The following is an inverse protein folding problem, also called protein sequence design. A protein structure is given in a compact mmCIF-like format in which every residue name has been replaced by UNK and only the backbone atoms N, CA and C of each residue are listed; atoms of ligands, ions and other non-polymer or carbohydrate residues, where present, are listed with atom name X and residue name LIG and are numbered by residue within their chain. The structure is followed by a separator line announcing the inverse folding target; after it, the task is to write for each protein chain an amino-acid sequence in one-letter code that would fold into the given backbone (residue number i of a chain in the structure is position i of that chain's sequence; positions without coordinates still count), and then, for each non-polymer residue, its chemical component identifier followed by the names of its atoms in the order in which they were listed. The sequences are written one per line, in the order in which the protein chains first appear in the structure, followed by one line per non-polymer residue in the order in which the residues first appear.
data_IF_800158626044
#
_entry.id   IF_800158626044
#
_cell.length_a   1.000
_cell.length_b   1.000
_cell.length_c   1.000
_cell.angle_alpha   90.00
_cell.angle_beta   90.00
_cell.angle_gamma   90.00
#
_symmetry.space_group_name_H-M   'P 1'
#
loop_
_entity.id
_entity.type
_entity.pdbx_description
1 polymer ?
#
# COMPACT_ATOMS: atom_id res chain seq x y z
N UNK A 1 -18.71 5.18 -76.57
CA UNK A 1 -20.36 5.12 -75.94
C UNK A 1 -20.52 4.72 -74.68
N UNK A 2 -20.93 5.88 -74.16
CA UNK A 2 -21.71 5.43 -72.69
C UNK A 2 -20.86 5.04 -71.26
N UNK A 3 -20.94 6.31 -70.66
CA UNK A 3 -20.61 6.15 -68.99
C UNK A 3 -22.06 5.63 -68.55
N UNK A 4 -22.33 5.67 -66.82
CA UNK A 4 -21.33 5.45 -65.89
C UNK A 4 -22.22 4.63 -64.64
N UNK A 5 -21.65 4.22 -63.69
CA UNK A 5 -22.15 4.57 -62.37
C UNK A 5 -21.85 2.68 -61.76
N UNK A 6 -21.62 2.35 -60.81
CA UNK A 6 -22.19 2.61 -59.55
C UNK A 6 -21.00 2.30 -58.63
N UNK A 7 -20.73 3.35 -57.30
CA UNK A 7 -19.97 3.33 -56.55
C UNK A 7 -20.50 3.10 -55.08
N UNK A 8 -19.94 2.57 -54.21
CA UNK A 8 -20.92 2.86 -52.72
C UNK A 8 -21.44 1.65 -52.23
N UNK A 9 -20.72 1.10 -51.43
CA UNK A 9 -21.56 0.87 -50.14
C UNK A 9 -20.67 -0.44 -49.16
N UNK A 10 -19.54 -0.14 -48.28
CA UNK A 10 -19.31 -1.29 -47.07
C UNK A 10 -20.14 -1.44 -45.92
N UNK A 11 -21.11 -0.74 -46.15
CA UNK A 11 -21.53 -0.34 -44.61
C UNK A 11 -23.03 -0.76 -44.76
N UNK A 12 -23.47 -1.97 -45.51
CA UNK A 12 -24.66 -2.49 -45.56
C UNK A 12 -24.33 -3.79 -44.90
N UNK A 13 -22.94 -4.44 -44.59
CA UNK A 13 -23.27 -6.02 -44.64
C UNK A 13 -22.47 -5.60 -41.91
N UNK A 14 -22.69 -4.49 -41.86
CA UNK A 14 -22.41 -4.78 -40.60
C UNK A 14 -24.12 -4.77 -39.00
N UNK A 15 -25.09 -4.16 -40.17
CA UNK A 15 -26.11 -3.89 -39.49
C UNK A 15 -26.90 -4.99 -38.79
N UNK A 16 -26.91 -6.36 -39.89
CA UNK A 16 -27.49 -7.56 -39.42
C UNK A 16 -27.16 -8.40 -38.50
N UNK A 17 -26.02 -8.44 -38.02
CA UNK A 17 -25.45 -9.35 -36.91
C UNK A 17 -25.71 -8.40 -35.34
N UNK A 18 -26.42 -7.47 -35.56
CA UNK A 18 -26.74 -6.85 -34.06
C UNK A 18 -28.56 -7.34 -33.72
N UNK A 19 -28.51 -8.00 -34.32
CA UNK A 19 -30.04 -8.01 -34.36
C UNK A 19 -30.50 -9.46 -33.94
N UNK A 20 -29.74 -10.77 -33.79
CA UNK A 20 -29.85 -11.88 -33.41
C UNK A 20 -29.44 -12.33 -31.82
N UNK A 21 -28.87 -11.68 -30.99
CA UNK A 21 -28.29 -11.73 -29.55
C UNK A 21 -28.56 -11.08 -28.70
N UNK A 22 -30.00 -10.30 -29.18
CA UNK A 22 -31.41 -9.76 -28.23
C UNK A 22 -32.40 -10.66 -27.65
N UNK A 23 -32.51 -12.12 -28.03
CA UNK A 23 -33.55 -12.80 -27.53
C UNK A 23 -33.27 -14.06 -26.37
N UNK A 24 -32.32 -14.27 -25.70
CA UNK A 24 -32.00 -14.81 -24.65
C UNK A 24 -32.04 -14.28 -23.10
N UNK A 25 -32.43 -12.85 -23.04
CA UNK A 25 -32.51 -12.19 -21.96
C UNK A 25 -33.96 -11.52 -21.40
N UNK A 26 -35.46 -12.12 -22.01
CA UNK A 26 -36.54 -11.97 -21.85
C UNK A 26 -37.39 -13.86 -20.56
N UNK A 27 -35.98 -14.33 -20.51
CA UNK A 27 -37.10 -15.69 -19.81
C UNK A 27 -35.90 -16.32 -17.93
N UNK A 28 -35.27 -15.08 -17.31
CA UNK A 28 -34.74 -15.61 -15.97
C UNK A 28 -34.80 -14.35 -14.95
N UNK A 29 -35.81 -13.54 -15.54
CA UNK A 29 -36.18 -12.67 -14.75
C UNK A 29 -37.40 -12.81 -13.75
N UNK A 30 -38.52 -14.18 -14.30
CA UNK A 30 -39.54 -14.33 -13.28
C UNK A 30 -38.91 -15.91 -12.00
N UNK A 31 -38.54 -15.99 -12.14
CA UNK A 31 -38.08 -16.90 -10.97
C UNK A 31 -37.11 -16.42 -9.72
N UNK A 32 -36.94 -15.42 -10.07
CA UNK A 32 -35.93 -14.68 -8.72
C UNK A 32 -36.60 -13.55 -7.64
N UNK A 33 -38.04 -13.58 -8.20
CA UNK A 33 -39.08 -12.09 -7.24
C UNK A 33 -39.91 -13.63 -6.25
N UNK A 34 -39.74 -14.81 -5.94
CA UNK A 34 -40.14 -15.57 -5.28
C UNK A 34 -39.54 -16.15 -4.08
N UNK A 35 -38.26 -16.13 -4.10
CA UNK A 35 -37.18 -16.62 -3.27
C UNK A 35 -37.38 -15.56 -2.23
N UNK A 36 -36.74 -14.33 -2.95
CA UNK A 36 -36.79 -12.85 -1.70
C UNK A 36 -37.95 -12.96 -0.59
N UNK A 37 -39.44 -13.20 -0.66
CA UNK A 37 -40.58 -13.35 0.23
C UNK A 37 -40.43 -14.14 1.18
N UNK A 38 -40.00 -15.72 1.10
CA UNK A 38 -40.12 -16.57 1.82
C UNK A 38 -38.37 -16.58 3.08
N UNK A 39 -37.43 -15.87 2.47
CA UNK A 39 -36.73 -15.62 2.96
C UNK A 39 -36.64 -14.63 3.89
N UNK A 40 -37.13 -13.62 4.21
CA UNK A 40 -38.03 -12.21 5.01
C UNK A 40 -39.22 -13.27 5.52
N UNK A 41 -39.28 -13.96 5.63
CA UNK A 41 -40.46 -14.49 6.64
C UNK A 41 -39.62 -15.21 7.69
N UNK A 42 -38.88 -16.19 6.95
CA UNK A 42 -37.96 -17.12 8.31
C UNK A 42 -36.86 -16.36 8.59
N UNK A 43 -36.54 -15.36 8.60
CA UNK A 43 -35.70 -14.60 9.09
C UNK A 43 -36.29 -14.08 10.74
N UNK A 44 -37.90 -13.77 10.32
CA UNK A 44 -38.51 -13.28 11.63
C UNK A 44 -38.67 -14.33 12.47
N UNK A 45 -38.80 -15.01 12.13
CA UNK A 45 -39.20 -16.35 12.82
C UNK A 45 -37.83 -16.75 13.89
N UNK A 46 -36.74 -16.73 13.21
CA UNK A 46 -34.94 -17.26 14.02
C UNK A 46 -35.36 -16.02 15.23
N UNK A 47 -35.11 -14.40 15.02
CA UNK A 47 -35.29 -13.49 15.71
C UNK A 47 -36.14 -13.74 17.35
N UNK A 48 -37.32 -14.17 17.11
CA UNK A 48 -38.43 -14.01 17.92
C UNK A 48 -38.04 -15.54 18.86
N UNK A 49 -37.72 -16.68 17.87
CA UNK A 49 -37.01 -17.61 18.39
C UNK A 49 -35.53 -17.70 19.41
N UNK A 50 -34.96 -16.89 19.02
CA UNK A 50 -33.51 -16.40 19.77
C UNK A 50 -34.40 -15.42 21.50
N UNK A 51 -35.29 -14.39 21.21
CA UNK A 51 -35.70 -13.67 22.10
C UNK A 51 -36.55 -14.94 23.40
N UNK A 52 -37.26 -15.37 22.78
CA UNK A 52 -37.59 -16.54 24.01
C UNK A 52 -36.74 -17.10 24.58
N UNK A 53 -35.56 -17.43 24.00
CA UNK A 53 -34.51 -18.21 24.36
C UNK A 53 -33.79 -17.44 25.89
N UNK A 54 -33.77 -15.82 25.34
CA UNK A 54 -32.95 -15.42 26.30
C UNK A 54 -33.87 -14.80 27.37
N UNK A 55 -35.00 -14.69 27.20
CA UNK A 55 -36.09 -14.48 28.93
C UNK A 55 -35.91 -15.77 29.70
N UNK A 56 -35.63 -17.21 29.36
CA UNK A 56 -35.67 -18.83 29.99
C UNK A 56 -34.09 -18.71 30.51
N UNK A 57 -33.27 -17.53 30.70
CA UNK A 57 -32.54 -17.33 31.66
C UNK A 57 -32.17 -16.41 32.75
N UNK A 58 -33.43 -16.11 33.19
CA UNK A 58 -33.79 -15.35 34.10
C UNK A 58 -34.12 -15.98 34.86
N UNK A 59 -33.76 -17.29 35.89
CA UNK A 59 -33.88 -17.60 36.86
C UNK A 59 -32.53 -17.37 37.69
N UNK A 60 -32.22 -16.58 38.62
CA UNK A 60 -31.61 -16.51 39.67
C UNK A 60 -31.37 -17.95 40.80
N UNK A 61 -30.04 -17.93 41.47
CA UNK A 61 -30.04 -18.83 42.37
C UNK A 61 -28.63 -18.23 43.16
N UNK A 62 -28.74 -18.37 44.41
CA UNK A 62 -27.90 -16.83 44.87
C UNK A 62 -26.24 -17.80 45.09
N UNK A 63 -25.46 -16.94 45.35
CA UNK A 63 -24.18 -16.99 46.14
C UNK A 63 -24.28 -17.84 47.44
N UNK A 64 -22.94 -18.59 48.15
CA UNK A 64 -22.55 -17.60 48.87
C UNK A 64 -20.94 -17.70 49.10
N UNK A 65 -20.29 -16.57 49.52
CA UNK A 65 -18.42 -16.09 50.03
C UNK A 65 -18.29 -17.19 51.20
N UNK A 66 -17.11 -17.47 50.59
CA UNK A 66 -15.76 -17.82 51.87
C UNK A 66 -14.42 -16.57 51.68
N UNK A 67 -13.64 -16.09 52.38
CA UNK A 67 -13.07 -15.29 52.43
C UNK A 67 -11.44 -16.18 52.37
N UNK A 68 -10.43 -15.01 52.60
CA UNK A 68 -9.11 -14.95 52.60
C UNK A 68 -8.85 -15.74 53.52
N UNK A 69 -6.88 -16.08 53.47
CA UNK A 69 -5.88 -15.22 54.51
C UNK A 69 -5.01 -15.07 53.30
N UNK A 70 -4.30 -13.81 53.90
CA UNK A 70 -2.97 -13.21 53.71
C UNK A 70 -1.66 -14.53 54.14
N UNK A 71 -0.56 -14.80 53.53
CA UNK A 71 1.04 -14.41 54.17
C UNK A 71 1.99 -14.32 52.70
N UNK A 72 3.17 -13.17 53.27
CA UNK A 72 4.57 -13.59 53.28
C UNK A 72 5.00 -13.87 51.54
N UNK A 73 5.50 -12.44 50.91
CA UNK A 73 6.51 -12.30 50.09
C UNK A 73 7.80 -13.53 50.34
N UNK A 74 7.93 -13.44 48.89
CA UNK A 74 9.15 -13.72 48.47
C UNK A 74 9.65 -13.49 47.35
N UNK A 75 10.03 -12.50 46.57
CA UNK A 75 10.60 -11.90 45.52
C UNK A 75 10.86 -13.28 44.34
N UNK A 76 10.01 -13.07 43.43
CA UNK A 76 11.18 -13.66 41.85
C UNK A 76 10.61 -13.04 40.39
N UNK A 77 10.94 -12.02 39.97
CA UNK A 77 10.40 -12.09 38.27
C UNK A 77 9.98 -12.75 37.85
N UNK A 78 8.34 -12.42 37.37
CA UNK A 78 7.79 -12.45 35.90
C UNK A 78 6.71 -11.21 35.74
N UNK A 79 7.51 -10.52 34.92
CA UNK A 79 6.47 -9.08 34.44
C UNK A 79 5.86 -10.40 33.54
N UNK A 80 4.14 -10.51 34.47
CA UNK A 80 3.11 -10.32 33.50
C UNK A 80 2.87 -9.90 32.21
N UNK A 81 2.49 -10.74 31.60
CA UNK A 81 2.28 -10.36 29.79
C UNK A 81 0.75 -10.64 30.11
N UNK A 82 -0.07 -9.65 30.28
CA UNK A 82 -1.58 -10.21 29.78
C UNK A 82 -1.37 -10.07 27.84
N UNK A 83 -2.21 -11.39 27.45
CA UNK A 83 -2.80 -12.08 26.09
C UNK A 83 -3.56 -11.05 25.48
N UNK A 84 -3.23 -9.24 25.61
CA UNK A 84 -3.80 -8.54 24.50
C UNK A 84 -3.29 -7.49 23.51
N UNK A 85 -2.02 -7.83 23.56
CA UNK A 85 -1.06 -6.68 23.02
C UNK A 85 -0.38 -7.30 21.88
N UNK A 86 -0.67 -8.31 20.87
CA UNK A 86 -0.16 -8.36 19.29
C UNK A 86 -0.39 -7.54 18.53
N UNK A 87 -0.05 -6.38 18.71
CA UNK A 87 0.40 -5.31 17.97
C UNK A 87 1.55 -5.52 17.39
N UNK A 88 1.96 -4.85 16.01
CA UNK A 88 3.85 -5.07 15.24
C UNK A 88 4.60 -4.63 16.36
N UNK A 89 5.78 -5.56 16.19
CA UNK A 89 6.73 -5.01 17.17
C UNK A 89 7.05 -3.70 17.56
N UNK A 90 7.66 -3.83 18.75
CA UNK A 90 7.75 -2.57 19.88
C UNK A 90 9.00 -1.89 18.83
N UNK A 91 9.66 -2.59 18.10
CA UNK A 91 10.93 -1.97 17.46
C UNK A 91 10.44 -1.16 16.09
N UNK A 92 10.22 0.42 16.32
CA UNK A 92 9.72 0.77 14.60
C UNK A 92 10.84 0.19 13.24
N UNK A 93 10.53 -0.86 12.66
CA UNK A 93 10.82 -1.45 11.64
C UNK A 93 11.46 -0.69 10.56
N UNK A 94 11.18 0.59 10.27
CA UNK A 94 11.62 1.34 9.47
C UNK A 94 12.34 2.73 9.82
N UNK A 95 12.58 2.74 10.65
CA UNK A 95 13.53 3.60 11.16
C UNK A 95 14.83 2.61 11.47
N UNK A 96 15.77 3.98 10.44
CA UNK A 96 17.31 3.14 9.82
C UNK A 96 17.24 1.71 9.22
N UNK A 97 16.61 1.44 8.11
CA UNK A 97 16.13 0.13 7.59
C UNK A 97 17.13 -0.16 6.79
N UNK A 98 18.48 0.52 6.73
CA UNK A 98 19.47 -0.35 5.93
C UNK A 98 20.63 -0.74 7.20
N UNK A 99 20.48 -0.57 8.40
CA UNK A 99 21.22 -1.26 9.44
C UNK A 99 22.53 -0.29 9.24
N UNK A 100 22.80 1.09 8.49
CA UNK A 100 23.68 1.59 8.97
C UNK A 100 23.71 2.82 10.15
N UNK A 101 24.24 2.93 10.92
CA UNK A 101 24.72 3.41 12.26
C UNK A 101 24.49 4.97 11.25
N UNK A 102 24.27 5.89 10.96
CA UNK A 102 24.63 6.89 10.96
C UNK A 102 25.47 7.79 12.01
N UNK A 103 26.66 7.97 11.84
CA UNK A 103 27.38 8.19 12.74
C UNK A 103 26.44 9.48 13.57
N UNK A 104 26.13 9.29 15.05
CA UNK A 104 25.80 10.49 15.45
C UNK A 104 26.86 11.33 15.75
N UNK A 105 26.34 12.76 15.40
CA UNK A 105 27.27 14.40 15.49
C UNK A 105 28.01 13.94 16.83
N UNK A 106 27.91 12.82 17.77
CA UNK A 106 28.28 13.28 19.21
C UNK A 106 29.34 12.60 19.36
N UNK A 107 29.80 11.69 18.34
CA UNK A 107 31.26 10.39 18.97
C UNK A 107 32.50 11.32 18.12
N UNK A 108 33.29 12.14 18.44
CA UNK A 108 34.29 12.15 18.13
C UNK A 108 35.52 10.89 18.26
N UNK A 109 36.08 10.57 17.39
CA UNK A 109 36.80 9.57 17.93
C UNK A 109 37.28 9.48 15.99
N UNK A 110 38.14 9.90 15.19
CA UNK A 110 39.36 9.67 14.59
C UNK A 110 39.17 8.36 13.72
N UNK A 111 38.84 8.38 12.44
CA UNK A 111 39.25 8.10 11.31
C UNK A 111 39.48 8.64 10.51
N UNK A 112 40.86 9.36 10.66
CA UNK A 112 42.02 9.52 10.08
C UNK A 112 42.40 8.64 8.58
N UNK A 113 42.17 8.68 7.28
CA UNK A 113 43.31 8.40 6.65
C UNK A 113 42.96 7.83 5.43
N UNK A 114 43.24 9.11 4.39
CA UNK A 114 43.33 9.05 2.96
C UNK A 114 42.45 8.57 1.78
N UNK A 115 41.48 8.81 2.17
CA UNK A 115 40.39 8.29 0.80
C UNK A 115 40.70 9.19 -0.22
N UNK A 116 41.54 8.06 -1.35
CA UNK A 116 41.47 9.06 -2.38
C UNK A 116 40.96 9.85 -3.38
N UNK A 117 40.84 10.46 -3.98
CA UNK A 117 39.86 11.27 -4.44
C UNK A 117 39.80 10.72 -5.59
N UNK A 118 40.30 9.70 -5.89
CA UNK A 118 40.09 8.53 -7.36
C UNK A 118 38.79 7.16 -6.95
N UNK A 119 38.67 7.28 -5.89
CA UNK A 119 37.42 6.50 -5.57
C UNK A 119 35.86 7.26 -5.06
N UNK A 120 35.56 8.22 -5.78
CA UNK A 120 33.99 9.30 -5.83
C UNK A 120 33.91 7.83 -7.12
N UNK A 121 32.55 7.61 -6.65
CA UNK A 121 32.02 6.63 -7.23
C UNK A 121 31.08 7.87 -8.36
N UNK A 122 31.48 7.65 -9.64
CA UNK A 122 30.94 8.72 -10.47
C UNK A 122 29.19 8.63 -10.26
N UNK A 123 29.18 10.30 -10.03
CA UNK A 123 27.88 10.55 -9.94
C UNK A 123 26.40 10.02 -10.81
N UNK A 124 27.18 9.45 -12.18
CA UNK A 124 26.31 8.72 -12.84
C UNK A 124 25.54 7.34 -12.29
N UNK A 125 26.78 6.91 -11.86
CA UNK A 125 26.88 5.48 -11.24
C UNK A 125 25.53 5.54 -10.05
N UNK A 126 25.82 6.12 -8.87
CA UNK A 126 25.00 6.11 -7.87
C UNK A 126 23.37 6.22 -8.57
N UNK A 127 23.28 7.57 -9.21
CA UNK A 127 21.82 7.43 -9.52
C UNK A 127 21.74 6.18 -10.67
N UNK A 128 22.50 5.94 -11.42
CA UNK A 128 21.81 4.62 -12.28
C UNK A 128 21.60 3.47 -11.08
N UNK A 129 22.00 3.34 -10.16
CA UNK A 129 21.40 2.36 -9.08
C UNK A 129 20.78 2.50 -8.58
N UNK A 130 20.35 3.45 -8.05
CA UNK A 130 18.81 4.22 -7.57
C UNK A 130 17.69 3.53 -8.70
N UNK A 131 17.87 4.17 -9.84
CA UNK A 131 16.84 3.73 -10.65
C UNK A 131 16.73 2.28 -11.34
N UNK A 132 17.82 1.57 -11.37
CA UNK A 132 18.09 0.12 -11.18
C UNK A 132 17.18 -0.77 -10.20
N UNK A 133 17.33 -0.38 -8.59
CA UNK A 133 16.55 -0.61 -8.11
C UNK A 133 15.13 -0.45 -8.35
N UNK A 134 14.76 0.60 -8.62
CA UNK A 134 13.49 1.56 -8.41
C UNK A 134 12.92 0.97 -9.51
N UNK A 135 13.24 0.38 -11.01
CA UNK A 135 12.58 -0.42 -11.81
C UNK A 135 12.83 -1.32 -11.75
N UNK A 136 13.23 -2.00 -10.76
CA UNK A 136 12.81 -3.52 -10.04
C UNK A 136 11.92 -4.25 -9.31
N UNK A 137 11.90 -3.03 -8.52
CA UNK A 137 10.63 -2.90 -7.43
C UNK A 137 9.40 -2.46 -8.20
N UNK A 138 9.68 -1.40 -9.17
CA UNK A 138 8.16 -1.01 -10.42
C UNK A 138 7.82 -2.42 -10.98
N UNK A 139 9.25 -3.24 -11.66
CA UNK A 139 8.58 -4.78 -11.99
C UNK A 139 7.58 -5.29 -11.48
N UNK A 140 8.49 -5.80 -10.03
CA UNK A 140 7.70 -6.53 -9.77
C UNK A 140 6.22 -6.15 -9.01
N UNK A 141 5.82 -4.73 -8.55
CA UNK A 141 4.49 -4.27 -8.13
C UNK A 141 4.11 -4.56 -9.24
N UNK A 142 4.16 -4.18 -10.73
CA UNK A 142 3.43 -4.46 -12.07
C UNK A 142 2.81 -5.99 -12.29
N UNK A 143 3.98 -6.69 -11.79
CA UNK A 143 2.86 -8.21 -12.07
C UNK A 143 2.64 -8.38 -10.91
N UNK A 144 2.62 -7.92 -9.75
CA UNK A 144 1.29 -8.78 -8.77
C UNK A 144 0.23 -7.91 -8.56
N UNK A 145 0.21 -6.11 -9.18
CA UNK A 145 -0.84 -5.77 -9.13
C UNK A 145 -2.59 -5.90 -9.54
N UNK A 146 -2.23 -6.47 -10.70
CA UNK A 146 -3.62 -7.08 -11.31
C UNK A 146 -4.10 -8.37 -10.80
N UNK A 147 -3.36 -8.86 -10.40
CA UNK A 147 -4.07 -10.50 -9.49
C UNK A 147 -4.08 -9.75 -8.76
N UNK A 148 -3.92 -8.85 -7.79
CA UNK A 148 -4.34 -8.71 -6.54
C UNK A 148 -5.76 -7.91 -6.61
N UNK A 149 -5.53 -6.80 -7.75
CA UNK A 149 -6.71 -6.10 -7.75
C UNK A 149 -8.08 -7.03 -8.35
N UNK A 150 -7.51 -7.98 -8.95
CA UNK A 150 -8.67 -8.83 -9.53
C UNK A 150 -9.35 -9.64 -8.18
N UNK A 151 -8.49 -10.18 -8.03
CA UNK A 151 -8.34 -11.24 -6.61
C UNK A 151 -9.35 -10.13 -5.54
N UNK A 152 -9.10 -9.15 -4.99
CA UNK A 152 -9.72 -8.57 -3.86
C UNK A 152 -10.91 -7.67 -4.13
N UNK A 153 -11.07 -7.22 -5.36
CA UNK A 153 -12.10 -6.06 -6.04
C UNK A 153 -13.02 -6.64 -7.23
N UNK A 154 -12.95 -8.01 -7.64
CA UNK A 154 -13.28 -8.75 -9.07
C UNK A 154 -13.49 -7.65 -10.08
N UNK A 155 -12.48 -6.62 -10.12
CA UNK A 155 -12.55 -5.79 -11.24
C UNK A 155 -11.17 -5.74 -12.01
N UNK A 156 -11.26 -5.41 -13.39
CA UNK A 156 -9.46 -5.22 -13.80
C UNK A 156 -9.11 -3.92 -12.82
N UNK A 157 -7.92 -4.26 -13.30
CA UNK A 157 -6.71 -2.84 -12.89
C UNK A 157 -7.03 -1.72 -13.42
N UNK A 158 -7.54 -1.83 -14.84
CA UNK A 158 -7.51 -0.39 -15.41
C UNK A 158 -8.82 0.47 -14.48
N UNK A 159 -9.91 -0.15 -14.70
CA UNK A 159 -11.44 0.23 -14.30
C UNK A 159 -10.72 0.58 -12.83
N UNK A 160 -10.37 -0.09 -11.83
CA UNK A 160 -10.33 0.35 -10.15
C UNK A 160 -9.19 1.61 -10.29
N UNK A 161 -8.16 1.08 -10.74
CA UNK A 161 -7.30 2.80 -10.73
C UNK A 161 -8.06 3.82 -11.46
N UNK A 162 -8.92 4.38 -12.22
CA UNK A 162 -9.54 4.87 -12.67
C UNK A 162 -10.28 5.67 -11.89
N UNK A 163 -11.37 4.48 -11.31
CA UNK A 163 -12.39 4.97 -10.18
C UNK A 163 -11.82 5.10 -9.26
N UNK A 164 -10.47 4.83 -8.91
CA UNK A 164 -10.10 5.31 -7.48
C UNK A 164 -9.03 6.52 -7.13
N UNK A 165 -8.56 6.77 -8.43
CA UNK A 165 -7.12 7.76 -8.34
C UNK A 165 -7.08 9.12 -8.18
N UNK A 166 -7.88 9.85 -7.98
CA UNK A 166 -8.80 10.93 -7.40
C UNK A 166 -8.90 10.80 -5.72
N UNK A 167 -8.69 9.76 -5.39
CA UNK A 167 -8.68 9.76 -3.67
C UNK A 167 -7.48 9.47 -3.08
N UNK A 168 -6.81 10.29 -2.04
CA UNK A 168 -5.52 10.53 -1.54
C UNK A 168 -5.94 10.60 0.02
N UNK A 169 -4.87 9.53 1.04
CA UNK A 169 -4.72 10.13 2.18
C UNK A 169 -3.90 10.96 2.43
N UNK A 170 -3.74 12.43 3.29
CA UNK A 170 -3.88 13.16 3.74
C UNK A 170 -2.34 13.09 4.56
N UNK A 171 -2.22 11.95 5.10
CA UNK A 171 -0.79 11.43 5.51
C UNK A 171 0.29 10.94 4.25
N UNK A 172 -0.25 10.37 3.13
CA UNK A 172 0.43 10.37 2.33
C UNK A 172 0.89 11.32 1.39
N UNK A 173 2.43 11.24 1.01
CA UNK A 173 2.71 12.25 -0.21
C UNK A 173 1.74 12.82 -1.22
N UNK A 174 2.38 14.07 -0.70
CA UNK A 174 0.51 14.68 -1.43
C UNK A 174 0.97 15.01 -2.96
N UNK A 175 0.06 15.47 -3.68
CA UNK A 175 -0.31 16.54 -5.30
C UNK A 175 1.09 17.51 -5.41
N UNK A 176 1.57 18.30 -3.90
CA UNK A 176 2.09 19.39 -4.36
C UNK A 176 3.57 18.51 -4.82
N UNK A 177 3.89 17.48 -3.52
CA UNK A 177 4.88 16.35 -3.23
C UNK A 177 5.63 15.71 -4.62
N UNK A 178 4.05 14.90 -4.77
CA UNK A 178 4.19 13.91 -6.13
C UNK A 178 3.16 14.15 -7.60
N UNK A 179 4.07 15.42 -7.83
CA UNK A 179 2.63 15.79 -8.83
C UNK A 179 1.98 15.38 -9.49
N UNK A 180 1.67 13.92 -9.55
CA UNK A 180 1.35 12.97 -10.97
C UNK A 180 0.39 12.06 -10.24
N UNK A 181 -0.15 11.11 -11.35
CA UNK A 181 -0.88 10.00 -10.79
C UNK A 181 -0.07 8.67 -11.27
N UNK A 182 -0.66 7.49 -11.06
CA UNK A 182 0.23 6.58 -11.13
C UNK A 182 0.22 6.09 -12.85
N UNK A 183 1.12 5.72 -13.73
CA UNK A 183 1.40 6.01 -15.02
C UNK A 183 1.37 6.78 -15.60
N UNK A 184 1.51 8.09 -15.30
CA UNK A 184 1.20 9.84 -15.74
C UNK A 184 2.52 10.05 -15.70
N UNK A 185 3.87 10.60 -16.53
CA UNK A 185 5.09 11.51 -16.78
C UNK A 185 4.82 12.62 -15.68
N UNK A 186 5.98 12.68 -14.58
CA UNK A 186 6.44 14.00 -13.69
C UNK A 186 6.22 14.98 -14.96
N UNK A 187 5.87 15.86 -13.98
CA UNK A 187 5.57 17.56 -15.04
C UNK A 187 7.21 18.09 -15.36
N UNK A 188 7.52 18.21 -16.15
CA UNK A 188 8.64 18.41 -16.87
C UNK A 188 9.09 20.33 -15.98
N UNK A 189 8.45 20.76 -15.46
CA UNK A 189 8.32 22.34 -14.67
C UNK A 189 8.49 21.51 -13.05
N UNK A 190 8.16 21.03 -12.78
CA UNK A 190 8.56 20.30 -11.23
C UNK A 190 9.96 19.71 -11.73
N UNK A 191 10.46 18.66 -12.08
CA UNK A 191 11.89 18.07 -12.76
C UNK A 191 12.75 19.25 -12.51
N UNK A 192 12.38 20.33 -12.99
CA UNK A 192 13.39 21.43 -13.60
C UNK A 192 13.74 22.29 -12.16
N UNK A 193 12.63 22.32 -11.61
CA UNK A 193 12.74 23.27 -9.97
C UNK A 193 13.63 22.55 -9.25
N UNK A 194 13.55 21.02 -9.08
CA UNK A 194 14.53 20.06 -8.11
C UNK A 194 15.90 20.58 -8.03
N UNK A 195 16.38 20.22 -6.79
CA UNK A 195 17.88 20.20 -6.48
C UNK A 195 17.96 18.81 -6.14
N UNK A 196 19.39 18.08 -6.52
CA UNK A 196 19.57 16.57 -6.35
C UNK A 196 19.48 16.16 -4.74
N UNK A 197 20.09 17.10 -3.81
CA UNK A 197 20.33 16.71 -2.31
C UNK A 197 18.68 16.81 -2.07
N UNK A 198 17.63 18.07 -2.32
CA UNK A 198 16.82 17.98 -1.48
C UNK A 198 15.78 16.68 -2.41
N UNK A 199 15.93 15.95 -3.74
CA UNK A 199 15.44 15.06 -4.62
C UNK A 199 15.75 13.58 -3.85
N UNK A 200 17.03 13.97 -3.28
CA UNK A 200 17.45 12.36 -2.56
C UNK A 200 16.61 12.47 -1.39
N UNK A 201 17.16 13.54 -0.40
CA UNK A 201 15.78 13.39 0.83
C UNK A 201 14.41 13.41 0.62
N UNK A 202 14.11 13.94 0.17
CA UNK A 202 12.31 14.08 -0.32
C UNK A 202 12.02 12.44 -0.81
N UNK A 203 12.40 12.13 -1.77
CA UNK A 203 12.40 10.68 -2.35
C UNK A 203 12.37 9.72 -1.38
N UNK A 204 14.02 9.64 -0.62
CA UNK A 204 13.77 8.70 0.81
C UNK A 204 12.91 8.99 2.14
N UNK A 205 11.99 10.24 2.39
CA UNK A 205 11.28 10.79 3.12
C UNK A 205 9.51 9.73 2.68
N UNK A 206 9.73 10.55 1.21
CA UNK A 206 8.21 9.83 0.34
C UNK A 206 8.06 7.79 0.71
N UNK A 207 9.38 7.54 0.00
CA UNK A 207 9.45 5.92 0.41
C UNK A 207 9.61 5.11 2.08
N UNK A 208 9.82 6.23 2.81
CA UNK A 208 10.37 5.69 4.00
C UNK A 208 8.40 5.85 4.89
N UNK A 209 7.87 6.44 4.08
CA UNK A 209 6.25 6.72 4.35
C UNK A 209 5.43 5.60 3.80
N UNK A 210 5.89 5.45 2.43
CA UNK A 210 4.96 3.92 2.07
C UNK A 210 5.72 2.93 3.05
N UNK A 211 6.46 2.82 3.25
CA UNK A 211 7.13 1.29 3.60
C UNK A 211 6.36 1.26 5.09
N UNK A 212 6.05 2.92 5.99
CA UNK A 212 5.48 2.70 7.31
C UNK A 212 3.37 2.32 7.15
N UNK A 213 3.30 2.32 5.63
CA UNK A 213 1.73 1.87 5.38
C UNK A 213 1.62 0.56 4.99
N UNK A 214 2.99 0.32 3.92
CA UNK A 214 3.24 -1.09 3.68
C UNK A 214 3.42 -1.99 4.85
N UNK A 215 3.93 -1.97 6.14
CA UNK A 215 3.83 -2.44 7.36
C UNK A 215 2.44 -2.92 7.66
N UNK A 216 1.68 -2.15 7.73
CA UNK A 216 0.09 -2.55 7.80
C UNK A 216 -0.45 -3.12 7.14
N UNK A 217 -0.34 -2.99 5.76
CA UNK A 217 -0.83 -3.80 4.26
C UNK A 217 -0.30 -5.33 5.12
N UNK A 218 0.58 -5.39 5.15
CA UNK A 218 1.25 -7.03 5.34
C UNK A 218 1.34 -7.98 6.58
N UNK A 219 0.59 -6.26 7.98
CA UNK A 219 0.00 -6.92 8.91
C UNK A 219 -1.62 -7.78 8.70
N UNK A 220 -2.07 -6.62 7.88
CA UNK A 220 -3.13 -7.11 7.69
C UNK A 220 -3.86 -8.33 6.45
N UNK A 221 -2.53 -8.61 6.11
CA UNK A 221 -2.29 -10.12 5.16
C UNK A 221 -2.46 -11.26 6.36
N UNK A 222 -2.27 -11.28 7.87
CA UNK A 222 -1.98 -12.16 8.43
C UNK A 222 -2.94 -13.10 8.64
N UNK A 223 -4.67 -12.33 8.69
CA UNK A 223 -5.75 -13.02 8.55
C UNK A 223 -6.29 -13.55 7.57
N UNK A 224 -5.52 -14.00 6.46
CA UNK A 224 -6.08 -14.54 5.40
C UNK A 224 -6.33 -14.10 4.28
N UNK A 225 -5.68 -13.15 3.38
CA UNK A 225 -5.68 -12.90 2.21
C UNK A 225 -5.00 -13.45 0.82
N UNK A 226 -4.27 -14.22 1.61
CA UNK A 226 -3.19 -15.16 0.80
C UNK A 226 -2.12 -14.35 -0.11
N UNK A 227 -1.95 -13.06 -0.04
CA UNK A 227 -0.83 -12.03 -0.53
C UNK A 227 0.23 -11.38 0.13
N UNK A 228 0.27 -12.24 1.44
CA UNK A 228 1.46 -11.79 2.58
C UNK A 228 2.46 -12.05 2.04
N UNK A 229 3.17 -12.89 0.99
CA UNK A 229 4.25 -13.01 0.43
C UNK A 229 4.63 -11.73 -0.39
N UNK A 230 3.43 -11.66 -1.02
CA UNK A 230 3.70 -10.84 -2.42
C UNK A 230 3.52 -9.18 -1.74
N UNK A 231 3.29 -9.10 -0.91
CA UNK A 231 3.15 -7.80 0.07
C UNK A 231 4.17 -7.85 1.02
N UNK A 232 5.36 -8.82 1.16
CA UNK A 232 6.69 -8.92 2.02
C UNK A 232 7.53 -8.70 0.63
N UNK A 233 7.28 -9.15 -0.53
CA UNK A 233 8.35 -8.82 -1.40
C UNK A 233 8.25 -7.46 -1.96
N UNK A 234 7.77 -6.67 -1.61
CA UNK A 234 7.29 -5.60 -1.62
C UNK A 234 8.04 -4.68 -0.71
N UNK A 235 7.41 -4.86 0.33
CA UNK A 235 8.19 -3.97 1.60
C UNK A 235 10.36 -4.75 1.39
N UNK A 236 10.51 -5.59 0.89
CA UNK A 236 11.81 -6.26 0.82
C UNK A 236 12.36 -5.19 -0.78
N UNK A 237 11.91 -5.15 -1.73
CA UNK A 237 12.22 -4.10 -3.06
C UNK A 237 12.28 -2.83 -2.12
N UNK A 238 11.17 -2.10 -1.45
CA UNK A 238 11.05 -0.70 -1.32
C UNK A 238 12.29 -0.47 -0.35
N UNK A 239 13.00 -1.38 0.76
CA UNK A 239 14.02 -1.66 1.66
C UNK A 239 15.12 -1.71 0.41
N UNK A 240 15.49 -1.65 -0.31
CA UNK A 240 16.55 -2.05 -1.12
C UNK A 240 16.46 -0.54 -1.79
N UNK A 241 15.40 0.06 -2.39
CA UNK A 241 15.42 1.24 -2.96
C UNK A 241 16.22 2.56 -1.86
N UNK A 242 15.27 2.38 -0.76
CA UNK A 242 16.09 3.31 0.30
C UNK A 242 17.16 3.29 0.46
N UNK A 243 17.86 2.08 0.64
CA UNK A 243 18.97 2.01 0.98
C UNK A 243 20.16 2.43 0.34
N UNK A 244 19.71 2.36 -1.47
CA UNK A 244 20.79 2.98 -2.58
C UNK A 244 20.34 4.44 -2.24
N UNK A 245 19.00 4.99 -1.87
CA UNK A 245 19.04 6.24 -1.90
C UNK A 245 19.65 6.81 -0.38
N UNK A 246 19.84 6.05 0.27
CA UNK A 246 20.32 6.23 1.47
C UNK A 246 22.05 6.62 1.52
N UNK A 247 22.56 5.34 0.49
CA UNK A 247 24.20 5.21 0.28
C UNK A 247 24.34 7.00 -0.35
N UNK A 248 23.87 7.04 -1.33
CA UNK A 248 23.66 8.05 -2.20
C UNK A 248 23.66 9.27 -1.12
N UNK A 249 23.14 9.91 -0.51
CA UNK A 249 22.43 10.89 0.60
C UNK A 249 24.34 11.08 1.65
N UNK A 250 24.72 9.45 2.02
CA UNK A 250 26.48 9.72 2.53
C UNK A 250 27.35 9.82 1.76
N UNK A 251 27.02 9.51 0.54
CA UNK A 251 28.39 9.75 -0.06
C UNK A 251 28.83 11.56 -0.59
N UNK A 252 27.75 11.97 -0.80
CA UNK A 252 27.27 13.25 -0.80
C UNK A 252 27.08 14.21 0.37
N UNK A 253 27.08 14.02 1.49
CA UNK A 253 26.87 14.77 3.05
C UNK A 253 25.35 15.03 2.84
N UNK A 254 24.82 14.50 2.34
CA UNK A 254 23.24 14.83 2.44
C UNK A 254 22.58 14.63 3.82
N UNK A 255 22.04 15.26 4.55
CA UNK A 255 21.42 14.83 5.86
C UNK A 255 20.41 14.16 6.17
N UNK A 256 19.64 13.31 6.25
CA UNK A 256 18.19 12.58 6.40
C UNK A 256 17.33 13.66 7.17
N UNK A 257 16.22 13.71 6.36
CA UNK A 257 14.73 14.51 7.33
C UNK A 257 14.62 13.23 8.56
N UNK A 258 14.06 13.80 9.32
CA UNK A 258 13.53 13.26 10.77
C UNK A 258 12.56 11.35 10.03
N UNK A 259 13.40 10.18 10.84
CA UNK A 259 12.66 9.21 10.49
C UNK A 259 11.07 9.24 10.52
N UNK A 260 10.35 8.82 9.45
CA UNK A 260 8.89 8.54 9.70
C UNK A 260 8.64 7.35 10.80
N UNK A 261 7.86 7.62 11.76
CA UNK A 261 7.29 6.11 12.67
C UNK A 261 5.86 6.12 12.34
N UNK A 262 5.58 5.18 12.90
CA UNK A 262 4.24 4.90 12.66
C UNK A 262 3.32 5.48 12.54
N UNK A 263 3.18 6.74 13.84
CA UNK A 263 2.15 7.72 14.39
C UNK A 263 1.76 8.42 12.84
N UNK A 264 2.61 8.62 12.27
CA UNK A 264 2.11 9.20 10.57
C UNK A 264 0.76 8.93 9.90
N UNK A 265 0.85 7.16 10.68
CA UNK A 265 -0.69 6.81 10.16
C UNK A 265 -1.55 6.72 11.56
N UNK A 266 -2.75 7.15 11.59
CA UNK A 266 -3.49 7.42 12.57
C UNK A 266 -3.85 6.27 13.08
N UNK A 267 -4.61 6.04 14.39
CA UNK A 267 -4.43 4.75 14.62
C UNK A 267 -6.22 3.93 14.41
N UNK A 268 -7.12 5.22 13.81
CA UNK A 268 -8.39 5.28 13.17
C UNK A 268 -8.02 4.19 11.54
N UNK A 269 -6.69 4.38 10.95
CA UNK A 269 -6.39 3.84 10.10
C UNK A 269 -5.78 2.23 10.05
N UNK A 270 -5.14 2.15 11.16
CA UNK A 270 -4.28 1.10 11.99
C UNK A 270 -5.43 0.03 12.69
N UNK A 271 -6.42 0.37 13.16
CA UNK A 271 -7.22 -0.52 14.46
C UNK A 271 -8.34 -0.72 13.32
N UNK A 272 -8.92 -0.77 12.22
CA UNK A 272 -9.97 -0.90 11.28
C UNK A 272 -10.53 -1.93 11.66
N UNK A 273 -12.03 -1.98 12.48
CA UNK A 273 -12.63 -3.43 12.97
C UNK A 273 -12.55 -4.79 11.59
N UNK A 274 -12.27 -5.83 11.97
CA UNK A 274 -11.95 -7.39 11.55
C UNK A 274 -13.69 -7.55 10.70
N UNK A 275 -14.27 -6.72 10.97
CA UNK A 275 -16.06 -6.57 9.87
C UNK A 275 -16.34 -5.97 9.12
N UNK A 276 -14.92 -5.11 8.29
CA UNK A 276 -15.13 -4.01 7.67
C UNK A 276 -13.60 -4.28 6.76
N UNK A 277 -13.66 -5.54 5.85
CA UNK A 277 -12.75 -6.03 4.93
C UNK A 277 -12.61 -5.21 3.72
N UNK A 278 -13.38 -4.64 3.22
CA UNK A 278 -13.79 -4.05 2.21
C UNK A 278 -12.91 -2.61 1.77
N UNK A 279 -13.17 -1.74 2.92
CA UNK A 279 -12.36 -0.20 3.73
C UNK A 279 -11.17 -0.98 3.42
N UNK A 280 -10.98 -1.65 4.51
CA UNK A 280 -9.42 -2.10 4.80
C UNK A 280 -9.22 -2.50 3.21
N UNK A 281 -9.79 -3.47 2.82
CA UNK A 281 -8.71 -3.34 1.19
C UNK A 281 -9.03 -2.28 0.21
N UNK A 282 -9.61 -1.06 0.50
CA UNK A 282 -9.36 -0.08 0.18
C UNK A 282 -8.09 0.88 0.39
N UNK A 283 -8.09 1.12 1.78
CA UNK A 283 -6.94 1.58 2.21
C UNK A 283 -5.60 0.85 1.64
N UNK A 284 -5.39 -0.54 1.70
CA UNK A 284 -4.52 -1.02 1.23
C UNK A 284 -3.94 -1.15 -0.25
N UNK A 285 -5.06 -0.97 -0.90
CA UNK A 285 -4.87 -0.32 -2.34
C UNK A 285 -4.14 1.41 -2.59
N UNK A 286 -4.44 1.79 -1.93
CA UNK A 286 -4.42 3.33 -1.79
C UNK A 286 -2.50 3.39 -1.39
N UNK A 287 -2.43 2.86 -0.34
CA UNK A 287 -0.64 2.92 -0.23
C UNK A 287 0.30 2.18 -1.12
N UNK A 288 -0.73 0.97 -2.06
CA UNK A 288 0.08 0.36 -2.40
C UNK A 288 0.46 0.74 -3.95
N UNK A 289 -0.64 1.96 -4.74
CA UNK A 289 -0.95 2.65 -5.81
C UNK A 289 -0.19 3.66 -5.78
N UNK A 290 -0.25 4.36 -4.42
CA UNK A 290 0.88 5.23 -3.93
C UNK A 290 2.63 5.00 -4.23
N UNK A 291 2.67 3.48 -2.88
CA UNK A 291 3.78 3.34 -3.58
C UNK A 291 4.66 3.10 -4.94
N UNK A 292 3.51 2.67 -5.98
CA UNK A 292 3.74 2.21 -7.26
C UNK A 292 4.27 3.27 -7.79
N UNK A 293 3.23 4.75 -7.73
CA UNK A 293 3.26 5.76 -7.93
C UNK A 293 4.68 6.61 -7.64
N UNK A 294 4.95 6.57 -6.30
CA UNK A 294 6.14 6.85 -5.62
C UNK A 294 7.82 6.54 -6.55
N UNK A 295 7.47 5.03 -6.95
CA UNK A 295 8.54 4.71 -7.17
C UNK A 295 8.74 4.88 -9.20
N UNK A 296 7.71 5.32 -9.87
CA UNK A 296 8.15 5.77 -11.21
C UNK A 296 8.06 7.72 -10.95
N UNK A 297 7.96 8.52 -10.20
CA UNK A 297 8.43 9.83 -9.62
C UNK A 297 9.92 9.33 -9.22
N UNK A 298 10.32 8.45 -8.37
CA UNK A 298 11.53 8.15 -7.94
C UNK A 298 12.38 8.25 -8.93
N UNK A 299 12.06 7.25 -10.17
CA UNK A 299 12.72 7.08 -11.59
C UNK A 299 12.80 8.03 -12.22
N UNK A 300 11.18 8.94 -12.52
CA UNK A 300 11.49 10.57 -13.34
C UNK A 300 12.36 10.91 -13.21
N UNK A 301 12.69 11.46 -11.31
CA UNK A 301 13.05 12.37 -10.99
C UNK A 301 14.84 12.05 -11.12
N UNK A 302 15.29 10.92 -10.71
CA UNK A 302 16.94 10.80 -11.39
C UNK A 302 17.05 10.39 -12.67
N UNK A 303 16.29 9.69 -13.59
CA UNK A 303 16.79 10.69 -14.83
C UNK A 303 16.48 11.11 -15.45
N UNK A 304 15.86 12.35 -14.80
CA UNK A 304 15.84 14.04 -15.45
C UNK A 304 17.73 14.22 -14.29
N UNK A 305 18.19 14.29 -13.61
CA UNK A 305 19.36 14.24 -13.19
C UNK A 305 20.10 13.47 -13.94
N UNK A 306 20.14 12.71 -14.46
CA UNK A 306 21.51 12.03 -15.28
C UNK A 306 20.78 12.83 -16.68
N UNK A 307 20.27 12.99 -17.11
CA UNK A 307 20.19 13.37 -18.34
C UNK A 307 20.45 14.99 -18.41
N UNK A 308 20.16 15.88 -17.70
CA UNK A 308 20.94 17.24 -17.48
C UNK A 308 22.31 17.00 -16.72
N UNK A 309 22.89 16.28 -16.17
CA UNK A 309 24.42 16.30 -16.08
C UNK A 309 24.99 15.49 -17.82
N UNK A 310 24.40 15.10 -18.65
CA UNK A 310 25.15 15.16 -19.99
C UNK A 310 24.64 16.17 -20.83
N UNK A 311 24.10 16.86 -20.76
CA UNK A 311 23.50 17.88 -21.56
C UNK A 311 24.13 19.24 -21.46
#
# INVERSE_FOLDING_TARGET
MSDPTCTSSYDDMVAELVFLNNFTTFNVHQHHRRSRWIRKRVAKLWDVLVIILCLASIVRLPCPTMSAPMSSEHQRHVRSSSPADLGPSKDAKWIKPCGMNNGDPEDDSSLGADADPEMAIAENELLNNIILLARTAQGQAHRFRDGYVKSTFNVDFVQHHETWKDLHYSWLPSMEQIPKNLGESTPVNHLQNLELPKALQDSYKFLQTFAVGLEQVVWDQEDGSGFKADFQATEYSLRSVLCEIHAAMIERGVKQHADITRDIMSREFRNMSKGNSSVRNLRDWFIFRDYMNGLEYVIDVFEYFINKAVS
#
